data_IF_939196469262
#
_entry.id   IF_939196469262
#
_cell.length_a   1.000
_cell.length_b   1.000
_cell.length_c   1.000
_cell.angle_alpha   90.00
_cell.angle_beta   90.00
_cell.angle_gamma   90.00
#
_symmetry.space_group_name_H-M   'P 1'
#
loop_
_entity.id
_entity.type
_entity.pdbx_description
1 polymer ?
#
# COMPACT_ATOMS: atom_id res chain seq x y z
N UNK A 1 -4.00 9.48 22.61
CA UNK A 1 -4.20 9.55 21.61
C UNK A 1 -5.17 9.07 21.43
N UNK A 2 -6.41 9.28 20.66
CA UNK A 2 -7.46 8.86 20.51
C UNK A 2 -7.69 8.33 19.19
N UNK A 3 -8.43 6.73 19.32
CA UNK A 3 -8.84 5.94 17.94
C UNK A 3 -9.43 6.82 16.77
N UNK A 4 -9.03 6.41 15.53
CA UNK A 4 -9.61 7.59 14.90
C UNK A 4 -10.39 6.70 13.82
N UNK A 5 -11.34 7.24 12.82
CA UNK A 5 -12.23 6.63 11.09
C UNK A 5 -12.42 8.04 10.75
N UNK A 6 -13.12 7.70 9.51
CA UNK A 6 -13.70 8.39 8.59
C UNK A 6 -14.77 9.01 9.35
N UNK A 7 -14.87 10.74 8.57
CA UNK A 7 -15.61 11.77 8.56
C UNK A 7 -16.97 11.34 7.83
N UNK A 8 -16.38 11.10 6.68
CA UNK A 8 -17.72 10.75 5.59
C UNK A 8 -17.18 9.33 4.70
N UNK A 9 -17.72 8.91 3.76
CA UNK A 9 -17.31 7.55 3.14
C UNK A 9 -16.85 8.18 2.23
N UNK A 10 -16.21 7.33 1.52
CA UNK A 10 -15.28 8.08 0.34
C UNK A 10 -15.10 6.61 -0.53
N UNK A 11 -15.09 7.26 -1.56
CA UNK A 11 -15.26 6.22 -3.12
C UNK A 11 -13.90 6.37 -4.36
N UNK A 12 -13.62 5.46 -4.43
CA UNK A 12 -12.70 5.60 -5.43
C UNK A 12 -12.50 3.97 -6.61
N UNK A 13 -12.46 4.55 -7.79
CA UNK A 13 -12.64 3.80 -8.86
C UNK A 13 -12.07 3.68 -10.12
N UNK A 14 -11.30 2.79 -10.56
CA UNK A 14 -10.26 2.65 -11.29
C UNK A 14 -9.80 0.94 -11.95
N UNK A 15 -8.76 1.09 -12.59
CA UNK A 15 -8.09 -0.36 -12.86
C UNK A 15 -7.71 -1.22 -11.72
N UNK A 16 -7.42 -2.34 -11.49
CA UNK A 16 -6.50 -2.79 -10.52
C UNK A 16 -5.15 -3.35 -11.38
N UNK A 17 -4.26 -3.56 -10.94
CA UNK A 17 -2.70 -3.56 -11.34
C UNK A 17 -2.48 -4.49 -12.60
N UNK A 18 -2.91 -5.81 -11.46
CA UNK A 18 -2.63 -7.36 -12.30
C UNK A 18 -3.94 -7.77 -12.66
N UNK A 19 -5.37 -7.99 -12.03
CA UNK A 19 -6.28 -8.13 -12.34
C UNK A 19 -6.52 -7.31 -14.27
N UNK A 20 -6.06 -6.25 -13.94
CA UNK A 20 -6.81 -4.96 -15.57
C UNK A 20 -8.07 -5.29 -15.35
N UNK A 21 -9.16 -5.61 -13.92
CA UNK A 21 -10.33 -5.39 -13.66
C UNK A 21 -10.53 -4.26 -13.41
N UNK A 22 -11.57 -3.23 -13.62
CA UNK A 22 -12.06 -2.11 -13.08
C UNK A 22 -12.68 -2.58 -11.64
N UNK A 23 -12.57 -1.99 -10.64
CA UNK A 23 -13.33 -1.65 -9.13
C UNK A 23 -13.18 -0.78 -8.74
N UNK A 24 -14.56 -0.53 -8.10
CA UNK A 24 -14.91 0.33 -7.44
C UNK A 24 -14.81 0.47 -5.63
N UNK A 25 -13.92 0.56 -5.05
CA UNK A 25 -13.57 0.81 -3.75
C UNK A 25 -14.05 1.80 -3.05
N UNK A 26 -14.73 1.51 -1.76
CA UNK A 26 -15.18 2.44 -0.79
C UNK A 26 -14.83 2.44 0.37
N UNK A 27 -14.33 2.89 1.28
CA UNK A 27 -13.74 3.65 3.04
C UNK A 27 -14.74 3.71 3.55
N UNK A 28 -15.43 3.02 4.52
CA UNK A 28 -16.66 3.47 4.98
C UNK A 28 -16.40 3.70 6.54
N UNK A 29 -16.54 4.62 7.74
CA UNK A 29 -16.21 5.02 8.53
C UNK A 29 -17.09 3.93 9.76
N UNK A 30 -16.18 3.34 10.53
CA UNK A 30 -16.03 2.03 11.21
C UNK A 30 -16.33 2.13 12.57
N UNK A 31 -17.25 1.38 13.86
CA UNK A 31 -16.45 1.61 15.05
C UNK A 31 -15.47 1.42 15.78
N UNK A 32 -15.43 2.17 17.04
CA UNK A 32 -13.94 2.03 17.84
C UNK A 32 -14.02 0.36 17.78
N UNK A 33 -12.47 0.09 17.85
CA UNK A 33 -12.13 -1.44 17.94
C UNK A 33 -12.30 -2.20 16.75
N UNK A 34 -12.72 -1.60 15.62
CA UNK A 34 -13.03 -2.70 14.80
C UNK A 34 -11.78 -2.73 13.55
N UNK A 35 -10.75 -2.14 13.35
CA UNK A 35 -9.91 -2.33 12.57
C UNK A 35 -10.09 -1.77 11.23
N UNK A 36 -9.00 -2.16 10.43
CA UNK A 36 -9.10 -2.12 9.04
C UNK A 36 -9.52 -3.26 8.63
N UNK A 37 -10.68 -3.48 7.78
CA UNK A 37 -11.70 -4.83 7.81
C UNK A 37 -11.80 -4.67 6.11
N UNK A 38 -11.18 -5.48 5.62
CA UNK A 38 -11.51 -5.43 3.52
C UNK A 38 -13.12 -6.34 3.64
N UNK A 39 -13.79 -5.88 2.62
CA UNK A 39 -15.24 -6.43 2.07
C UNK A 39 -15.18 -6.46 1.03
N UNK A 40 -15.32 -7.99 0.71
CA UNK A 40 -15.68 -8.67 -0.79
C UNK A 40 -17.16 -8.16 -0.98
N UNK A 41 -17.65 -7.22 -1.35
CA UNK A 41 -19.24 -6.97 -2.10
C UNK A 41 -19.95 -7.77 -3.37
N UNK A 42 -18.76 -8.00 -4.38
CA UNK A 42 -19.32 -8.63 -5.44
C UNK A 42 -19.40 -10.37 -4.94
N UNK A 43 -19.32 -10.82 -3.78
CA UNK A 43 -19.32 -12.35 -3.46
C UNK A 43 -20.54 -12.37 -2.65
N UNK A 44 -21.36 -13.79 -2.74
CA UNK A 44 -22.04 -13.91 -2.07
C UNK A 44 -21.51 -13.71 -0.45
N UNK A 45 -22.76 -12.97 0.75
CA UNK A 45 -22.58 -12.70 2.11
C UNK A 45 -21.26 -11.87 2.12
N UNK A 46 -21.09 -11.31 1.34
CA UNK A 46 -19.88 -10.07 1.71
C UNK A 46 -18.72 -10.13 2.40
N UNK A 47 -18.07 -11.78 2.34
CA UNK A 47 -17.19 -11.68 3.39
C UNK A 47 -15.64 -11.00 3.70
N UNK A 48 -15.62 -10.93 5.20
CA UNK A 48 -15.09 -9.63 5.58
C UNK A 48 -13.56 -10.52 6.12
N UNK A 49 -12.62 -9.76 5.61
CA UNK A 49 -11.51 -10.09 5.68
C UNK A 49 -10.60 -9.24 6.46
N UNK A 50 -10.55 -9.13 7.95
CA UNK A 50 -9.32 -8.38 8.74
C UNK A 50 -8.24 -8.31 8.36
N UNK A 51 -7.72 -7.00 7.95
CA UNK A 51 -6.49 -6.37 7.78
C UNK A 51 -5.35 -6.94 9.54
N UNK A 52 -5.00 -8.05 8.98
CA UNK A 52 -3.99 -8.72 10.04
C UNK A 52 -3.46 -9.85 9.65
N UNK A 53 -1.84 -9.73 9.80
CA UNK A 53 -0.71 -11.00 9.89
C UNK A 53 -1.57 -12.56 9.92
N UNK A 54 -2.50 -12.94 10.35
CA UNK A 54 -2.66 -14.22 10.35
C UNK A 54 -3.67 -14.51 8.94
N UNK A 55 -4.25 -13.03 8.91
CA UNK A 55 -4.94 -13.32 7.04
C UNK A 55 -3.90 -13.33 5.85
N UNK A 56 -2.76 -13.27 5.91
CA UNK A 56 -1.68 -13.34 5.22
C UNK A 56 -1.66 -14.19 4.47
N UNK A 57 -2.28 -14.38 2.95
CA UNK A 57 -2.02 -15.65 2.29
C UNK A 57 -1.19 -15.37 0.75
N UNK A 58 -0.59 -14.45 0.61
CA UNK A 58 0.39 -13.95 -0.46
C UNK A 58 1.19 -13.09 -0.25
N UNK A 59 2.30 -13.05 -0.66
CA UNK A 59 3.48 -11.54 -0.45
C UNK A 59 4.46 -11.74 -2.12
N UNK A 60 3.67 -13.00 -2.93
CA UNK A 60 5.01 -12.54 -4.16
C UNK A 60 3.71 -11.19 -5.30
N UNK A 61 4.63 -10.21 -5.34
CA UNK A 61 4.65 -9.47 -6.08
C UNK A 61 3.04 -8.51 -5.48
N UNK A 62 2.96 -7.97 -4.40
CA UNK A 62 2.24 -7.64 -3.54
C UNK A 62 1.52 -8.32 -2.43
N UNK A 63 1.16 -7.61 -1.47
CA UNK A 63 0.50 -8.09 -0.02
C UNK A 63 -0.73 -8.49 -0.90
N UNK A 64 -1.43 -10.03 0.14
CA UNK A 64 -3.03 -10.39 -0.44
C UNK A 64 -3.41 -11.20 1.00
N UNK A 65 -4.33 -10.94 1.23
CA UNK A 65 -5.35 -11.01 2.36
C UNK A 65 -6.57 -12.11 2.12
N UNK A 66 -6.46 -13.10 3.02
CA UNK A 66 -7.94 -14.07 2.92
C UNK A 66 -8.50 -14.62 4.14
N UNK A 67 -9.78 -14.82 3.55
CA UNK A 67 -10.47 -15.16 4.87
C UNK A 67 -11.22 -16.20 4.11
N UNK A 68 -11.16 -17.50 4.96
CA UNK A 68 -12.02 -18.61 4.10
C UNK A 68 -12.06 -19.02 2.59
N UNK A 69 -12.85 -18.35 2.04
CA UNK A 69 -13.13 -18.75 0.37
C UNK A 69 -12.79 -17.23 -0.47
N UNK A 70 -12.88 -16.68 0.45
CA UNK A 70 -12.33 -14.80 -0.02
C UNK A 70 -10.79 -14.32 0.06
N UNK A 71 -10.57 -13.90 -0.74
CA UNK A 71 -9.47 -13.57 -1.26
C UNK A 71 -9.28 -11.76 -1.66
N UNK A 72 -8.68 -11.18 -0.89
CA UNK A 72 -8.22 -9.40 -1.65
C UNK A 72 -7.06 -9.51 -1.93
N UNK A 73 -6.46 -8.66 -2.88
CA UNK A 73 -5.03 -8.75 -3.83
C UNK A 73 -4.41 -7.22 -3.81
N UNK A 74 -3.04 -6.95 -3.79
CA UNK A 74 -2.49 -5.57 -3.53
C UNK A 74 -3.21 -4.67 -2.43
N UNK A 75 -3.34 -4.75 -1.37
CA UNK A 75 -3.90 -4.32 0.03
C UNK A 75 -2.87 -2.89 -0.21
N UNK A 76 -1.38 -3.35 0.07
CA UNK A 76 -0.28 -2.85 0.48
C UNK A 76 -0.31 -1.07 0.54
N UNK A 77 -0.40 -0.49 -0.50
CA UNK A 77 -0.79 0.71 -0.93
C UNK A 77 -1.46 1.29 0.24
N UNK A 78 -3.04 1.00 0.05
CA UNK A 78 -4.34 1.26 0.28
C UNK A 78 -3.63 1.18 2.34
N UNK A 79 -3.43 0.06 2.87
CA UNK A 79 -2.87 -0.07 4.17
C UNK A 79 -2.06 1.09 4.44
N UNK A 80 -0.95 1.10 3.54
CA UNK A 80 0.21 2.66 3.60
C UNK A 80 -0.79 3.74 4.32
N UNK A 81 -1.42 4.30 3.23
CA UNK A 81 -2.22 5.44 3.32
C UNK A 81 -3.24 5.12 4.87
N UNK A 82 -3.63 4.35 5.03
CA UNK A 82 -4.27 4.59 6.37
C UNK A 82 -3.64 4.23 7.63
N UNK A 83 -2.51 3.66 7.42
CA UNK A 83 -1.81 3.20 8.68
C UNK A 83 -0.97 4.97 9.15
N UNK A 84 -0.49 5.46 7.52
CA UNK A 84 0.29 7.16 7.84
C UNK A 84 -0.81 8.45 8.12
N UNK A 85 -1.77 8.29 7.82
CA UNK A 85 -3.43 8.91 8.12
C UNK A 85 -3.77 9.04 9.84
N UNK A 86 -2.96 8.11 10.19
CA UNK A 86 -3.27 7.25 11.88
C UNK A 86 -5.03 6.95 11.56
N UNK A 87 -5.52 6.43 10.60
CA UNK A 87 -6.78 6.00 11.06
C UNK A 87 -7.19 4.59 10.99
N UNK A 88 -7.74 4.23 12.54
CA UNK A 88 -7.34 2.95 12.67
C UNK A 88 -8.83 2.19 12.45
N UNK A 89 -10.08 2.27 12.26
CA UNK A 89 -10.67 1.59 11.97
C UNK A 89 -11.69 2.58 10.66
N UNK A 90 -11.85 1.16 9.79
CA UNK A 90 -12.31 1.54 8.24
C UNK A 90 -12.96 0.06 7.78
N UNK A 91 -14.14 0.63 7.54
CA UNK A 91 -14.07 -1.00 6.43
C UNK A 91 -13.78 -0.53 4.99
N UNK A 92 -13.22 -1.10 4.27
CA UNK A 92 -12.76 -1.18 2.76
C UNK A 92 -13.45 -2.68 1.87
N UNK A 93 -14.75 -2.17 1.46
CA UNK A 93 -15.51 -2.39 0.33
C UNK A 93 -14.70 -2.46 -0.97
N UNK A 94 -14.84 -3.32 -1.59
CA UNK A 94 -14.40 -3.52 -2.80
C UNK A 94 -15.23 -5.04 -3.94
N UNK A 95 -15.93 -4.42 -4.85
CA UNK A 95 -16.75 -4.84 -5.83
C UNK A 95 -15.74 -6.12 -6.89
N UNK A 96 -14.53 -6.03 -6.40
CA UNK A 96 -13.05 -7.10 -7.10
C UNK A 96 -12.49 -7.60 -6.37
N UNK A 97 -11.78 -8.54 -6.86
CA UNK A 97 -10.95 -9.36 -5.70
C UNK A 97 -9.24 -8.25 -5.84
N UNK A 98 -9.06 -7.32 -5.65
CA UNK A 98 -7.92 -6.09 -6.21
C UNK A 98 -8.72 -4.74 -6.14
N UNK A 99 -7.86 -3.94 -5.01
CA UNK A 99 -8.21 -2.52 -5.02
C UNK A 99 -7.79 -1.84 -6.38
N UNK A 100 -8.46 -0.64 -6.93
CA UNK A 100 -7.47 0.52 -8.34
C UNK A 100 -6.18 0.58 -7.75
N UNK A 101 -5.35 0.30 -8.92
CA UNK A 101 -4.25 1.14 -8.67
C UNK A 101 -3.95 2.45 -8.38
N UNK A 102 -4.72 3.16 -9.35
CA UNK A 102 -4.83 4.55 -9.13
C UNK A 102 -3.35 4.54 -10.04
N UNK A 103 -2.36 5.75 -9.51
CA UNK A 103 -1.38 6.59 -10.37
C UNK A 103 -0.13 5.21 -9.99
N UNK A 104 -0.22 4.11 -9.10
CA UNK A 104 0.54 3.39 -8.85
C UNK A 104 1.48 3.40 -7.46
N UNK A 105 0.87 4.76 -6.77
CA UNK A 105 1.64 5.33 -5.45
C UNK A 105 0.20 5.40 -4.43
N UNK A 106 0.58 5.78 -2.92
CA UNK A 106 -0.51 6.03 -2.17
C UNK A 106 -1.14 7.44 -1.92
N UNK A 107 -0.55 8.28 -3.25
CA UNK A 107 -0.95 9.42 -2.87
C UNK A 107 -2.57 10.19 -3.36
N UNK A 108 -3.01 9.01 -4.23
CA UNK A 108 -4.49 9.20 -4.36
C UNK A 108 -5.31 8.87 -3.36
N UNK A 109 -4.86 7.55 -2.56
CA UNK A 109 -5.67 7.42 -1.81
C UNK A 109 -5.61 8.41 -0.30
N UNK A 110 -4.68 8.92 -0.35
CA UNK A 110 -4.40 9.92 0.68
C UNK A 110 -5.16 11.07 0.68
N UNK A 111 -5.07 11.71 -0.34
CA UNK A 111 -6.11 12.44 -1.16
C UNK A 111 -7.11 12.37 -0.68
N UNK A 112 -8.03 11.54 -1.35
CA UNK A 112 -9.15 10.43 -0.93
C UNK A 112 -9.66 10.40 0.16
N UNK A 113 -8.86 9.86 1.76
CA UNK A 113 -9.20 10.13 2.97
C UNK A 113 -9.31 11.22 3.54
N UNK A 114 -8.08 12.16 2.89
CA UNK A 114 -8.25 13.48 3.84
C UNK A 114 -9.68 14.38 3.34
N UNK A 115 -10.16 14.25 1.85
CA UNK A 115 -11.23 14.77 1.40
C UNK A 115 -12.54 14.16 2.20
N UNK A 116 -12.44 13.18 2.38
CA UNK A 116 -13.68 12.26 3.06
C UNK A 116 -13.47 12.83 4.56
N UNK A 117 -12.28 13.27 5.68
CA UNK A 117 -12.19 13.86 6.68
C UNK A 117 -11.67 12.60 7.78
N UNK A 118 -11.15 13.21 8.73
CA UNK A 118 -10.85 11.92 9.53
C UNK A 118 -11.04 12.82 11.04
N UNK A 119 -11.77 11.84 11.93
CA UNK A 119 -12.43 12.22 12.98
C UNK A 119 -11.89 11.53 14.29
N UNK A 120 -11.84 11.95 15.23
CA UNK A 120 -11.59 10.76 16.66
C UNK A 120 -12.87 10.37 17.41
N UNK A 121 -12.53 8.49 17.66
CA UNK A 121 -13.25 8.13 18.10
C UNK A 121 -13.07 8.33 20.12
N UNK A 122 -13.71 7.82 20.93
CA UNK A 122 -13.94 8.37 22.07
C UNK A 122 -13.18 6.60 22.81
N UNK A 123 -12.39 6.39 22.57
CA UNK A 123 -11.30 5.63 22.48
C UNK A 123 -9.84 5.14 22.70
N UNK A 124 -9.27 4.55 23.31
CA UNK A 124 -7.61 5.04 23.22
C UNK A 124 -7.34 4.24 22.13
N UNK A 125 -6.48 4.75 21.67
CA UNK A 125 -5.52 4.26 20.18
C UNK A 125 -4.49 2.93 21.00
N UNK A 126 -3.83 2.79 20.42
CA UNK A 126 -2.93 1.30 21.24
C UNK A 126 -2.13 1.33 19.97
N UNK A 127 -0.89 1.19 20.58
CA UNK A 127 0.88 1.61 19.65
C UNK A 127 1.27 -0.16 20.52
N UNK A 128 2.17 -0.13 18.96
CA UNK A 128 3.09 -1.53 19.07
C UNK A 128 4.58 -0.66 19.56
N UNK A 129 4.84 -0.71 21.11
CA UNK A 129 6.07 -0.49 21.09
C UNK A 129 6.95 -1.38 21.14
N UNK A 130 8.31 -1.62 21.00
CA UNK A 130 9.50 -2.34 20.88
C UNK A 130 10.06 -2.40 22.34
N UNK A 131 10.53 -3.21 23.01
CA UNK A 131 11.38 -2.95 24.49
C UNK A 131 12.77 -3.60 24.05
N UNK A 132 12.91 -3.75 22.92
CA UNK A 132 14.04 -4.53 22.62
C UNK A 132 13.98 -4.26 21.01
N UNK A 133 15.45 -5.04 20.48
CA UNK A 133 16.01 -5.36 18.90
C UNK A 133 15.59 -6.37 18.43
N UNK A 134 14.46 -6.20 17.75
CA UNK A 134 14.55 -7.61 16.57
C UNK A 134 14.87 -7.54 15.20
N UNK A 135 15.51 -8.47 14.82
CA UNK A 135 16.23 -8.77 13.89
C UNK A 135 16.19 -10.00 12.87
N UNK A 136 15.86 -9.84 11.51
CA UNK A 136 15.47 -10.76 11.02
C UNK A 136 16.75 -11.00 9.77
N UNK A 137 17.26 -12.20 9.05
CA UNK A 137 18.30 -11.79 8.01
C UNK A 137 17.71 -13.50 7.20
N UNK A 138 17.68 -13.28 5.92
CA UNK A 138 17.86 -14.09 4.78
C UNK A 138 18.49 -13.72 3.83
N UNK A 139 19.57 -14.47 3.65
CA UNK A 139 20.18 -14.49 2.20
C UNK A 139 20.66 -12.59 2.03
N UNK A 140 20.62 -11.99 1.07
CA UNK A 140 20.93 -10.53 1.12
C UNK A 140 20.13 -9.87 1.55
N UNK A 141 18.32 -10.22 1.90
CA UNK A 141 17.67 -9.22 3.04
C UNK A 141 18.05 -9.23 4.55
N UNK A 142 18.13 -8.05 4.63
CA UNK A 142 17.99 -7.47 6.41
C UNK A 142 16.99 -6.77 6.76
N UNK A 143 16.12 -7.41 8.33
CA UNK A 143 15.35 -6.25 8.68
C UNK A 143 15.57 -6.19 10.20
N UNK A 144 15.75 -4.93 10.66
CA UNK A 144 15.89 -4.34 11.79
C UNK A 144 15.17 -3.99 12.54
N UNK A 145 14.65 -4.43 13.63
CA UNK A 145 13.33 -3.04 14.09
C UNK A 145 14.45 -2.87 15.54
N UNK A 146 14.26 -1.38 16.02
CA UNK A 146 14.74 -1.13 16.98
C UNK A 146 13.75 0.01 17.83
N UNK A 147 14.17 0.00 18.78
CA UNK A 147 12.94 0.94 20.40
C UNK A 147 13.48 2.14 20.08
N UNK A 148 12.43 3.14 19.67
CA UNK A 148 12.52 4.43 19.34
C UNK A 148 11.56 5.31 19.72
N UNK A 149 11.77 6.59 19.78
CA UNK A 149 10.55 7.76 19.69
C UNK A 149 9.78 7.88 18.28
N UNK A 150 8.59 7.27 17.85
CA UNK A 150 8.19 7.49 16.54
C UNK A 150 8.14 6.48 15.98
N UNK A 151 8.35 6.55 14.62
CA UNK A 151 8.21 5.48 13.79
C UNK A 151 9.25 6.19 12.46
N UNK A 152 10.69 5.94 12.48
CA UNK A 152 11.38 6.05 11.54
C UNK A 152 11.91 4.80 10.91
N UNK A 153 12.20 5.01 9.66
CA UNK A 153 12.12 3.87 8.43
C UNK A 153 13.42 4.13 7.79
N UNK A 154 14.62 3.46 7.76
CA UNK A 154 15.43 3.57 6.84
C UNK A 154 15.48 2.42 5.99
N UNK A 155 15.57 2.36 4.78
CA UNK A 155 15.21 1.83 3.83
C UNK A 155 17.39 1.70 2.93
N UNK A 156 17.56 0.57 2.78
CA UNK A 156 18.75 0.54 1.67
C UNK A 156 18.33 -0.59 0.87
N UNK A 157 18.52 0.38 -0.77
CA UNK A 157 18.05 -0.59 -1.99
C UNK A 157 19.27 -0.62 -2.77
N UNK A 158 19.73 -1.91 -2.85
CA UNK A 158 20.67 -2.45 -4.05
C UNK A 158 20.47 -3.06 -5.50
N UNK A 159 20.22 -2.42 -6.11
CA UNK A 159 20.46 -2.62 -7.68
C UNK A 159 21.97 -2.71 -7.87
N UNK A 160 22.01 -3.64 -9.17
CA UNK A 160 23.34 -4.13 -10.13
C UNK A 160 22.49 -3.58 -11.57
N UNK A 161 21.98 -2.13 -11.41
CA UNK A 161 20.82 -1.82 -12.51
C UNK A 161 21.29 -0.39 -12.77
N UNK A 162 22.12 0.44 -14.06
CA UNK A 162 22.57 1.31 -14.27
C UNK A 162 21.48 2.78 -13.37
N UNK A 163 20.10 2.31 -13.92
CA UNK A 163 19.28 3.31 -13.55
C UNK A 163 18.91 3.60 -12.12
N UNK A 164 18.80 2.30 -11.39
CA UNK A 164 18.23 2.04 -9.91
C UNK A 164 19.47 2.49 -8.86
N UNK A 165 20.78 1.93 -9.18
CA UNK A 165 21.75 1.50 -8.36
C UNK A 165 21.76 0.73 -7.18
N UNK A 166 22.36 2.26 -6.04
CA UNK A 166 22.09 2.17 -4.85
C UNK A 166 21.95 3.45 -4.11
N UNK A 167 20.59 2.84 -3.16
CA UNK A 167 20.01 3.79 -2.54
C UNK A 167 19.73 3.86 -1.17
N UNK A 168 20.55 4.90 -0.45
CA UNK A 168 19.35 4.71 1.14
C UNK A 168 19.09 5.71 1.15
N UNK A 169 17.67 5.73 1.93
CA UNK A 169 17.03 6.79 2.81
C UNK A 169 16.30 6.41 3.98
N UNK A 170 16.41 7.59 5.08
CA UNK A 170 15.67 7.93 6.27
C UNK A 170 14.70 8.44 6.19
N UNK A 171 13.51 7.94 5.95
CA UNK A 171 12.33 8.43 6.96
C UNK A 171 11.91 8.72 7.64
N UNK A 172 11.31 9.72 8.62
CA UNK A 172 10.23 9.62 9.66
C UNK A 172 9.00 10.14 9.04
N UNK A 173 7.93 9.04 10.11
CA UNK A 173 7.01 8.37 9.53
C UNK A 173 5.68 9.33 10.50
N UNK A 174 5.38 10.20 9.68
CA UNK A 174 4.11 10.95 10.26
C UNK A 174 2.94 11.32 9.06
N UNK A 175 1.74 11.72 9.59
CA UNK A 175 0.85 12.13 8.12
C UNK A 175 1.51 13.34 7.10
N UNK A 176 2.21 14.59 7.61
CA UNK A 176 2.42 15.44 7.04
C UNK A 176 3.87 15.08 6.00
N UNK A 177 4.75 14.11 6.50
CA UNK A 177 6.21 13.98 6.05
C UNK A 177 5.99 12.78 4.96
N UNK A 178 4.91 11.96 5.38
CA UNK A 178 4.70 10.77 4.35
C UNK A 178 3.70 11.46 3.69
N UNK A 179 3.20 12.51 3.27
CA UNK A 179 2.36 12.79 1.98
C UNK A 179 3.25 13.77 1.80
N UNK A 180 3.94 14.08 1.84
CA UNK A 180 5.29 15.33 0.61
C UNK A 180 6.39 13.71 0.48
N UNK A 181 6.99 12.94 1.08
CA UNK A 181 8.39 11.95 0.61
C UNK A 181 7.79 10.83 0.28
N UNK A 182 7.01 10.07 0.58
CA UNK A 182 6.41 8.70 0.66
C UNK A 182 5.43 8.43 -0.47
N UNK A 183 4.61 8.82 0.07
CA UNK A 183 3.14 8.43 -0.71
C UNK A 183 3.05 9.32 -2.08
N UNK A 184 3.46 9.89 -2.68
CA UNK A 184 3.92 10.24 -4.07
C UNK A 184 4.72 8.86 -4.75
N UNK A 185 5.53 8.09 -4.25
CA UNK A 185 6.33 7.33 -4.92
C UNK A 185 5.43 6.02 -5.40
N UNK A 186 5.89 5.97 -7.14
CA UNK A 186 4.85 4.80 -7.42
C UNK A 186 5.47 3.16 -7.38
N UNK A 187 5.00 3.02 -7.34
CA UNK A 187 5.06 1.07 -7.90
C UNK A 187 6.05 1.08 -9.10
N UNK A 188 7.16 0.27 -9.02
CA UNK A 188 8.07 0.13 -10.64
C UNK A 188 8.58 -1.68 -10.84
N UNK A 189 8.83 -1.57 -11.94
CA UNK A 189 9.00 -2.94 -12.72
C UNK A 189 9.77 -2.85 -13.64
N UNK A 190 11.01 -3.82 -14.21
CA UNK A 190 11.60 -4.13 -15.72
C UNK A 190 10.91 -4.28 -16.17
N UNK A 191 10.85 -3.55 -17.63
CA UNK A 191 10.35 -3.71 -18.99
C UNK A 191 10.71 -5.26 -19.40
N UNK A 192 11.82 -5.78 -18.83
CA UNK A 192 12.19 -7.36 -19.51
C UNK A 192 10.77 -8.46 -19.01
N UNK A 193 10.69 -7.63 -17.62
CA UNK A 193 9.48 -8.42 -16.76
C UNK A 193 7.90 -8.95 -16.84
N UNK A 194 7.80 -7.91 -17.90
CA UNK A 194 6.19 -7.03 -18.40
C UNK A 194 5.58 -8.33 -19.03
N UNK A 195 6.35 -8.79 -19.99
CA UNK A 195 5.63 -9.86 -20.79
C UNK A 195 5.40 -11.05 -20.19
N UNK A 196 6.42 -11.55 -19.07
CA UNK A 196 6.60 -12.39 -18.32
C UNK A 196 5.32 -13.00 -17.76
N UNK A 197 4.89 -11.37 -17.01
CA UNK A 197 3.91 -10.87 -16.04
C UNK A 197 2.43 -11.07 -16.48
N UNK A 198 2.56 -10.52 -17.85
CA UNK A 198 1.02 -10.53 -18.27
C UNK A 198 0.53 -11.86 -18.86
N UNK A 199 1.79 -12.80 -19.28
CA UNK A 199 1.32 -14.69 -19.39
C UNK A 199 1.41 -14.92 -18.59
N UNK A 200 1.22 -14.66 -17.19
CA UNK A 200 0.87 -15.55 -15.74
C UNK A 200 -0.17 -14.84 -15.07
N UNK A 201 -0.45 -13.95 -16.01
CA UNK A 201 -2.15 -12.89 -16.18
C UNK A 201 -2.27 -12.25 -14.79
N UNK A 202 -0.55 -11.76 -14.53
CA UNK A 202 -0.01 -10.59 -13.67
C UNK A 202 -0.18 -8.94 -14.66
N UNK A 203 -0.06 -8.01 -13.93
CA UNK A 203 0.03 -6.88 -14.42
C UNK A 203 -0.48 -6.17 -15.51
N UNK A 204 -1.98 -7.10 -16.03
CA UNK A 204 -3.15 -6.66 -17.10
C UNK A 204 -3.19 -5.45 -16.97
N UNK A 205 -3.67 -4.42 -15.65
CA UNK A 205 -3.68 -2.79 -15.88
C UNK A 205 -2.49 -2.37 -15.64
N UNK A 206 -1.38 -2.65 -15.67
CA UNK A 206 -0.43 -1.66 -15.88
C UNK A 206 -0.10 -1.19 -17.02
N UNK A 207 0.35 0.37 -16.59
CA UNK A 207 0.52 0.95 -17.56
C UNK A 207 1.79 2.24 -17.09
N UNK A 208 2.01 2.99 -17.92
CA UNK A 208 3.35 4.14 -17.62
C UNK A 208 1.98 5.17 -16.72
N UNK A 209 1.27 5.17 -16.98
CA UNK A 209 0.17 6.21 -15.77
C UNK A 209 0.34 5.75 -14.54
N UNK A 210 0.77 4.05 -14.09
CA UNK A 210 0.38 3.36 -12.90
C UNK A 210 1.48 2.45 -12.42
N UNK A 211 2.46 3.20 -13.27
CA UNK A 211 4.05 2.12 -12.58
C UNK A 211 5.13 3.10 -13.35
N UNK A 212 6.27 2.95 -12.63
CA UNK A 212 7.48 3.50 -13.17
C UNK A 212 8.51 2.03 -13.94
N UNK A 213 8.24 1.99 -15.31
CA UNK A 213 9.04 0.85 -16.20
C UNK A 213 10.44 1.55 -16.27
N UNK A 214 11.35 0.35 -15.89
CA UNK A 214 12.59 0.21 -15.79
C UNK A 214 13.28 -0.19 -16.89
N UNK A 215 13.96 0.15 -17.57
CA UNK A 215 14.41 -0.82 -19.02
C UNK A 215 16.28 -0.85 -19.44
N UNK A 216 16.99 -1.25 -19.88
CA UNK A 216 17.98 -1.51 -19.74
C UNK A 216 19.33 -0.41 -19.50
N UNK A 217 18.61 0.67 -19.95
CA UNK A 217 19.76 2.26 -20.21
C UNK A 217 18.48 3.34 -19.97
N UNK A 218 17.60 3.38 -19.66
CA UNK A 218 15.95 4.48 -19.87
C UNK A 218 14.93 3.80 -18.67
N UNK A 219 14.47 4.84 -18.25
CA UNK A 219 13.05 5.10 -17.53
C UNK A 219 12.19 5.11 -19.15
N UNK A 220 11.19 5.03 -19.56
CA UNK A 220 9.69 4.77 -19.96
C UNK A 220 9.00 5.53 -20.02
N UNK A 221 8.47 6.14 -18.63
CA UNK A 221 7.72 6.92 -18.63
C UNK A 221 7.91 8.30 -19.45
N UNK A 222 6.59 8.95 -19.84
CA UNK A 222 6.53 9.76 -20.85
C UNK A 222 6.02 11.32 -20.38
N UNK A 223 7.18 11.48 -19.24
CA UNK A 223 7.48 12.72 -18.81
C UNK A 223 8.68 12.95 -17.85
N UNK A 224 10.26 13.24 -18.03
CA UNK A 224 11.35 13.54 -17.12
C UNK A 224 10.04 14.04 -15.72
N UNK A 225 10.06 13.34 -14.51
CA UNK A 225 11.69 12.64 -14.20
C UNK A 225 10.36 11.53 -13.33
N UNK A 226 11.35 10.47 -12.78
CA UNK A 226 10.60 10.16 -11.34
C UNK A 226 10.12 11.31 -10.39
N UNK A 227 9.31 10.80 -9.88
CA UNK A 227 9.04 11.86 -8.68
C UNK A 227 9.72 12.60 -7.61
N UNK A 228 10.69 11.67 -7.32
CA UNK A 228 11.96 11.69 -6.53
C UNK A 228 12.85 10.91 -7.01
N UNK A 229 14.36 12.05 -7.28
CA UNK A 229 15.17 11.19 -7.54
C UNK A 229 15.59 9.98 -6.81
N UNK A 230 14.90 9.22 -6.09
CA UNK A 230 15.15 8.02 -5.01
C UNK A 230 14.03 7.68 -5.21
N UNK A 231 12.63 7.99 -6.70
CA UNK A 231 11.44 7.15 -6.22
C UNK A 231 11.25 5.44 -5.44
N UNK A 232 12.35 4.87 -6.22
CA UNK A 232 12.50 3.42 -5.95
C UNK A 232 12.41 2.52 -4.94
#
# INVERSE_FOLDING_TARGET
>A
MNQRTLKHEAVFKGIGLHTGGIASMRFVPAPADAGVVFVRTDLPGSPRIPASIDNVVGVIRGTSLGAGNAQVHTVEHVLSALFALGIDNVTVELDANEPPVADGSAKIFVETLLKAGIVEQDRPKNFLSLKEKISYKQNETELSLEPGEGLTIACQLVYDHPMIGNQERTFFVDPESYQKEIAPARTFCFDYEVEALKRKGLARGGSLDNAVVVGADRIYNKEKTLRFPDEF
#
